data_IF_925454089538
#
_entry.id   IF_925454089538
#
_cell.length_a   1.000
_cell.length_b   1.000
_cell.length_c   1.000
_cell.angle_alpha   90.00
_cell.angle_beta   90.00
_cell.angle_gamma   90.00
#
_symmetry.space_group_name_H-M   'P 1'
#
loop_
_entity.id
_entity.type
_entity.pdbx_description
1 polymer ?
#
# COMPACT_ATOMS: atom_id res chain seq x y z
N UNK A 1 12.11 42.10 17.48
CA UNK A 1 13.19 42.28 16.93
C UNK A 1 13.65 41.19 16.89
N UNK A 2 14.74 40.26 18.19
CA UNK A 2 15.15 39.22 17.77
C UNK A 2 14.76 37.87 16.78
N UNK A 3 13.67 37.63 17.07
CA UNK A 3 12.94 37.16 15.85
C UNK A 3 12.76 37.06 14.67
N UNK A 4 12.70 38.55 14.48
CA UNK A 4 12.40 38.88 13.18
C UNK A 4 14.05 39.06 12.29
N UNK A 5 15.06 39.14 13.20
CA UNK A 5 16.48 38.88 12.58
C UNK A 5 16.28 37.78 12.25
N UNK A 6 16.50 37.19 13.03
CA UNK A 6 16.63 35.43 13.17
C UNK A 6 15.69 34.59 11.42
N UNK A 7 14.88 35.09 11.96
CA UNK A 7 14.15 34.38 10.63
C UNK A 7 14.60 35.32 9.40
N UNK A 8 14.86 36.19 9.05
CA UNK A 8 15.78 36.88 7.95
C UNK A 8 16.87 36.41 7.71
N UNK A 9 17.67 36.09 8.50
CA UNK A 9 19.26 35.39 8.45
C UNK A 9 19.02 34.07 7.87
N UNK A 10 17.71 33.14 8.01
CA UNK A 10 16.96 31.92 7.89
C UNK A 10 17.32 32.10 6.50
N UNK A 11 16.29 32.75 5.59
CA UNK A 11 15.86 32.98 4.60
C UNK A 11 16.63 33.36 3.76
N UNK A 12 17.97 34.27 4.17
CA UNK A 12 18.90 34.62 3.05
C UNK A 12 19.87 33.72 3.33
N UNK A 13 20.08 32.72 4.24
CA UNK A 13 21.12 31.34 4.05
C UNK A 13 20.28 30.34 3.58
N UNK A 14 19.03 29.78 3.49
CA UNK A 14 18.71 29.30 2.61
C UNK A 14 18.09 29.61 1.02
N UNK A 15 18.65 30.89 0.64
CA UNK A 15 18.97 31.01 -0.77
C UNK A 15 19.90 31.19 -0.90
N UNK A 16 21.05 30.65 -0.42
CA UNK A 16 22.28 30.82 -0.82
C UNK A 16 22.91 29.56 -2.03
N UNK A 17 23.20 29.87 -2.64
CA UNK A 17 23.98 28.32 -3.77
C UNK A 17 24.64 27.60 -2.62
N UNK A 18 24.94 26.61 -3.29
CA UNK A 18 25.82 25.11 -2.22
C UNK A 18 27.50 25.96 -1.91
N UNK A 19 27.79 26.16 -2.97
CA UNK A 19 29.15 27.03 -2.87
C UNK A 19 29.26 28.21 -2.36
N UNK A 20 28.14 28.97 -1.94
CA UNK A 20 28.38 30.66 -1.42
C UNK A 20 28.38 30.45 0.24
N UNK A 21 27.31 29.35 0.69
CA UNK A 21 27.31 28.86 1.73
C UNK A 21 28.40 27.93 2.41
N UNK A 22 29.15 27.20 2.04
CA UNK A 22 30.26 26.66 1.94
C UNK A 22 31.29 27.84 2.45
N UNK A 23 31.80 28.49 1.18
CA UNK A 23 32.65 29.38 1.50
C UNK A 23 32.26 30.54 2.29
N UNK A 24 31.11 31.13 2.96
CA UNK A 24 30.44 31.37 4.25
C UNK A 24 30.52 30.77 5.86
N UNK A 25 30.40 29.40 5.71
CA UNK A 25 30.84 28.72 6.42
C UNK A 25 32.21 28.33 6.64
N UNK A 26 33.27 28.51 5.81
CA UNK A 26 34.63 28.60 5.99
C UNK A 26 35.05 30.15 6.83
N UNK A 27 34.36 31.08 6.09
CA UNK A 27 35.08 31.98 6.76
C UNK A 27 34.18 32.77 7.90
N UNK A 28 33.55 32.30 8.53
CA UNK A 28 32.60 31.75 9.79
C UNK A 28 33.81 31.49 11.05
N UNK A 29 34.78 29.84 10.40
CA UNK A 29 35.56 29.44 11.01
C UNK A 29 36.93 30.44 11.31
N UNK A 30 37.38 31.23 10.46
CA UNK A 30 38.54 31.85 10.39
C UNK A 30 38.36 33.38 10.98
N UNK A 31 37.18 33.90 11.74
CA UNK A 31 37.02 34.83 12.57
C UNK A 31 37.79 35.45 13.72
N UNK A 32 38.87 35.09 13.84
CA UNK A 32 39.68 35.62 15.36
C UNK A 32 39.17 36.51 16.20
N UNK A 33 38.04 36.50 16.59
CA UNK A 33 37.37 38.16 16.90
C UNK A 33 36.45 37.40 18.18
N UNK A 34 36.27 37.77 18.50
CA UNK A 34 35.34 36.67 20.19
C UNK A 34 33.41 37.76 19.35
N UNK A 35 32.72 36.59 19.30
CA UNK A 35 32.44 35.23 19.76
C UNK A 35 32.86 34.07 19.00
N UNK A 36 34.11 33.22 19.41
CA UNK A 36 34.18 32.30 18.72
C UNK A 36 33.81 31.30 18.16
N UNK A 37 33.15 30.68 17.57
CA UNK A 37 32.16 29.23 16.84
C UNK A 37 32.91 28.12 16.89
N UNK A 38 33.09 27.32 17.89
CA UNK A 38 33.92 25.89 17.55
C UNK A 38 33.55 25.55 16.65
N UNK A 39 34.50 24.79 15.42
CA UNK A 39 34.28 24.30 13.96
C UNK A 39 33.20 22.81 14.63
N UNK A 40 32.64 22.32 15.65
CA UNK A 40 31.83 21.47 15.49
C UNK A 40 30.63 21.59 15.41
N UNK A 41 30.35 23.23 16.67
CA UNK A 41 28.94 23.93 16.63
C UNK A 41 28.70 24.25 15.14
N UNK A 42 28.93 24.09 14.12
CA UNK A 42 29.30 24.96 12.32
C UNK A 42 28.96 23.34 11.55
N UNK A 43 29.25 22.49 12.21
CA UNK A 43 29.16 21.08 11.38
C UNK A 43 28.27 20.26 11.83
N UNK A 44 27.61 20.45 13.04
CA UNK A 44 26.60 19.76 13.88
C UNK A 44 25.29 20.10 12.90
N UNK A 45 25.35 21.49 12.50
CA UNK A 45 23.78 21.78 11.71
C UNK A 45 23.87 21.33 10.60
N UNK A 46 24.54 20.91 10.17
CA UNK A 46 24.44 20.18 8.49
C UNK A 46 23.86 18.27 8.53
N UNK A 47 24.15 17.41 10.32
CA UNK A 47 23.63 16.45 10.14
C UNK A 47 22.12 16.41 10.06
N UNK A 48 20.96 15.55 9.22
CA UNK A 48 19.93 15.83 9.41
C UNK A 48 19.60 14.78 10.96
N UNK A 49 18.67 15.96 11.53
CA UNK A 49 18.74 14.93 13.20
C UNK A 49 17.35 13.86 12.71
N UNK A 50 18.62 12.76 13.21
CA UNK A 50 17.61 11.33 13.03
C UNK A 50 16.43 11.18 13.82
N UNK A 51 15.14 11.40 13.51
CA UNK A 51 13.86 11.80 14.17
C UNK A 51 13.43 10.37 14.19
N UNK A 52 13.95 9.22 13.54
CA UNK A 52 13.20 7.23 13.40
C UNK A 52 12.59 7.69 12.02
N UNK A 53 12.57 8.45 11.27
CA UNK A 53 11.71 8.68 9.59
C UNK A 53 12.66 8.03 8.96
N UNK A 54 11.77 7.17 8.24
CA UNK A 54 12.36 6.03 7.52
C UNK A 54 12.67 6.73 6.44
N UNK A 55 13.08 6.49 4.98
CA UNK A 55 13.44 7.66 3.75
C UNK A 55 13.08 6.32 2.63
N UNK A 56 12.11 6.61 2.49
CA UNK A 56 11.27 5.90 1.85
C UNK A 56 11.74 6.17 0.19
N UNK A 57 12.43 5.12 -0.50
CA UNK A 57 12.82 4.85 -1.63
C UNK A 57 11.14 5.77 -2.47
N UNK A 58 11.78 6.31 -3.39
CA UNK A 58 10.97 6.96 -4.45
C UNK A 58 11.57 6.49 -6.36
N UNK A 59 10.20 6.07 -7.10
CA UNK A 59 10.67 5.70 -8.35
C UNK A 59 10.94 7.17 -9.10
N UNK A 60 11.93 7.04 -10.29
CA UNK A 60 11.93 8.48 -11.21
C UNK A 60 10.81 9.10 -11.10
N UNK A 61 9.43 8.72 -11.25
CA UNK A 61 8.20 9.37 -11.67
C UNK A 61 7.82 10.23 -9.99
N UNK A 62 8.59 9.65 -8.73
CA UNK A 62 7.78 10.02 -7.54
C UNK A 62 7.32 9.15 -6.79
N UNK A 63 6.64 8.21 -7.72
CA UNK A 63 6.10 7.34 -6.78
C UNK A 63 7.03 6.63 -5.50
N UNK A 64 6.49 5.68 -5.20
CA UNK A 64 6.99 4.72 -4.32
C UNK A 64 7.43 3.74 -4.72
N UNK A 65 9.20 3.01 -4.41
CA UNK A 65 9.73 2.22 -4.92
C UNK A 65 9.38 1.14 -3.78
N UNK A 66 8.01 0.16 -4.32
CA UNK A 66 7.59 -0.82 -3.59
C UNK A 66 8.86 -2.19 -4.16
N UNK A 67 9.46 -2.41 -4.87
CA UNK A 67 10.73 -3.16 -5.25
C UNK A 67 11.82 -3.53 -4.07
N UNK A 68 11.76 -4.39 -3.58
CA UNK A 68 13.03 -5.10 -2.54
C UNK A 68 14.56 -4.12 -3.25
N UNK A 69 15.43 -3.36 -2.37
CA UNK A 69 16.70 -2.95 -2.52
C UNK A 69 17.38 -4.27 -2.80
N UNK A 70 18.70 -3.86 -3.18
CA UNK A 70 19.79 -4.71 -3.04
C UNK A 70 20.19 -5.30 -1.96
N UNK A 71 20.33 -4.39 -0.81
CA UNK A 71 20.28 -4.82 0.49
C UNK A 71 19.16 -5.39 1.27
N UNK A 72 18.35 -5.71 0.70
CA UNK A 72 16.92 -6.61 1.40
C UNK A 72 16.97 -7.68 0.27
N UNK A 73 17.65 -7.76 -1.20
CA UNK A 73 17.89 -9.11 -1.74
C UNK A 73 19.16 -9.75 -0.98
N UNK A 74 20.01 -9.02 -0.45
CA UNK A 74 21.54 -10.59 -0.04
C UNK A 74 20.89 -10.27 1.38
N UNK A 75 19.84 -9.37 1.94
CA UNK A 75 19.58 -10.03 3.07
C UNK A 75 18.79 -11.20 2.83
N UNK A 76 17.12 -11.36 2.31
CA UNK A 76 16.89 -12.62 2.21
C UNK A 76 17.58 -13.75 1.60
N UNK A 77 18.86 -13.63 1.12
CA UNK A 77 19.26 -14.64 0.45
C UNK A 77 20.41 -15.54 1.67
N UNK A 78 21.09 -14.54 2.61
CA UNK A 78 21.24 -15.02 3.81
C UNK A 78 20.65 -15.42 4.79
N UNK A 79 19.46 -14.97 4.40
CA UNK A 79 18.34 -16.08 5.57
C UNK A 79 17.80 -17.58 4.83
N UNK A 80 18.14 -17.43 3.57
CA UNK A 80 17.56 -19.12 3.27
C UNK A 80 18.42 -19.76 3.36
N UNK A 81 19.21 -20.17 3.69
CA UNK A 81 20.36 -21.19 5.02
C UNK A 81 19.32 -21.22 6.12
N UNK A 82 18.83 -20.78 6.94
CA UNK A 82 18.29 -20.63 8.17
C UNK A 82 17.07 -21.12 8.56
N UNK A 83 16.86 -21.39 6.89
CA UNK A 83 14.85 -21.89 6.78
C UNK A 83 14.98 -23.37 6.54
N UNK A 84 16.73 -24.32 6.61
CA UNK A 84 16.59 -25.60 6.53
C UNK A 84 17.00 -25.79 8.00
N UNK A 85 17.06 -24.80 8.65
CA UNK A 85 17.43 -25.16 10.21
C UNK A 85 16.83 -25.48 11.30
N UNK A 86 16.82 -27.35 11.58
CA UNK A 86 15.56 -27.63 12.64
C UNK A 86 14.93 -26.42 13.30
N UNK A 87 13.52 -26.15 13.92
CA UNK A 87 13.04 -25.14 14.65
C UNK A 87 14.01 -25.10 15.60
N UNK A 88 14.31 -26.40 16.74
CA UNK A 88 14.84 -26.10 17.94
C UNK A 88 15.79 -25.56 17.90
N UNK A 89 16.71 -25.44 16.63
CA UNK A 89 17.72 -24.80 17.09
C UNK A 89 17.84 -23.07 15.98
N UNK A 90 17.05 -22.75 16.01
CA UNK A 90 16.55 -21.23 15.75
C UNK A 90 16.45 -20.59 16.63
N UNK A 91 17.33 -19.20 16.43
CA UNK A 91 17.37 -17.85 17.72
C UNK A 91 15.87 -18.04 18.26
N UNK A 92 15.59 -18.29 19.43
CA UNK A 92 14.36 -17.91 20.23
C UNK A 92 14.06 -16.16 20.39
N UNK A 93 12.40 -16.39 19.73
CA UNK A 93 11.94 -15.31 19.93
C UNK A 93 12.20 -14.20 20.81
N UNK A 94 12.82 -13.38 20.81
CA UNK A 94 12.70 -11.78 21.70
C UNK A 94 11.01 -11.96 22.55
N UNK A 95 11.15 -11.95 23.82
CA UNK A 95 9.81 -10.96 24.63
C UNK A 95 9.36 -10.13 23.90
N UNK A 96 8.42 -9.22 23.76
CA UNK A 96 8.48 -7.76 23.46
C UNK A 96 9.24 -6.78 23.98
N UNK A 97 9.41 -7.20 25.63
CA UNK A 97 9.70 -6.11 26.71
C UNK A 97 11.13 -6.11 26.36
N UNK A 98 11.90 -7.31 25.87
CA UNK A 98 13.39 -7.63 25.50
C UNK A 98 13.77 -6.63 24.25
N UNK A 99 12.49 -6.67 23.19
CA UNK A 99 12.46 -6.25 22.08
C UNK A 99 12.36 -4.52 22.44
N UNK A 100 11.75 -3.87 23.49
CA UNK A 100 11.50 -2.57 23.37
C UNK A 100 12.80 -2.21 24.34
N UNK A 101 13.47 -2.67 25.31
CA UNK A 101 14.66 -2.75 26.21
C UNK A 101 15.80 -2.36 25.42
N UNK A 102 16.20 -3.22 24.28
CA UNK A 102 17.15 -3.18 23.57
C UNK A 102 17.21 -2.08 22.22
N UNK A 103 15.41 -1.84 21.57
CA UNK A 103 15.46 -0.79 20.86
C UNK A 103 15.67 1.13 21.68
N UNK A 104 15.22 1.15 23.34
CA UNK A 104 15.70 1.99 23.98
C UNK A 104 16.91 2.11 24.33
N UNK A 105 17.59 0.66 24.60
CA UNK A 105 19.29 0.98 24.86
C UNK A 105 19.92 1.72 23.69
N UNK A 106 19.27 1.47 22.31
CA UNK A 106 20.33 1.72 21.31
C UNK A 106 19.79 3.27 21.17
N UNK A 107 18.45 3.83 21.08
CA UNK A 107 18.48 5.06 20.84
C UNK A 107 19.15 5.92 22.04
N UNK A 108 19.66 5.01 23.37
CA UNK A 108 20.30 6.14 24.33
C UNK A 108 21.83 6.15 23.55
N UNK A 109 22.41 4.67 23.39
CA UNK A 109 23.79 4.76 22.85
C UNK A 109 24.10 5.76 21.80
N UNK A 110 22.77 6.31 21.12
CA UNK A 110 23.08 7.51 19.86
C UNK A 110 22.76 8.55 20.52
N UNK A 111 22.66 8.89 21.75
CA UNK A 111 22.67 10.39 22.53
C UNK A 111 21.28 10.68 22.13
N UNK A 112 20.21 9.77 22.35
CA UNK A 112 18.70 10.50 21.77
C UNK A 112 17.79 10.04 22.81
N UNK A 113 16.58 10.68 22.54
CA UNK A 113 15.89 10.40 24.13
C UNK A 113 14.90 9.61 23.89
N UNK A 114 14.98 8.04 24.51
CA UNK A 114 14.15 7.16 24.94
C UNK A 114 12.96 7.25 24.71
N UNK A 115 12.03 8.35 25.14
CA UNK A 115 10.47 8.44 25.52
C UNK A 115 10.20 8.67 24.11
N UNK A 116 10.84 8.81 23.46
CA UNK A 116 10.32 9.09 21.46
C UNK A 116 9.82 7.50 21.50
N UNK A 117 9.12 7.70 21.54
CA UNK A 117 8.71 6.17 20.97
C UNK A 117 8.71 6.04 19.15
N UNK A 118 8.26 6.69 18.80
CA UNK A 118 8.72 6.74 17.06
C UNK A 118 10.05 6.45 16.83
N UNK A 119 11.20 6.96 17.76
CA UNK A 119 12.24 6.70 17.78
C UNK A 119 12.77 5.21 18.16
N UNK A 120 12.08 5.10 19.67
CA UNK A 120 12.23 3.52 19.78
C UNK A 120 11.77 2.40 18.85
N UNK A 121 10.36 2.63 18.04
CA UNK A 121 9.58 2.22 17.29
C UNK A 121 10.52 1.97 15.80
N UNK A 122 11.16 2.64 15.60
CA UNK A 122 12.61 3.32 14.35
C UNK A 122 13.15 1.74 14.73
N UNK A 123 13.92 1.64 15.90
CA UNK A 123 14.78 0.79 16.27
C UNK A 123 14.67 -0.58 17.19
N UNK A 124 13.13 -0.75 16.93
CA UNK A 124 12.97 -2.00 17.58
C UNK A 124 13.16 -3.43 16.09
N UNK A 125 13.60 -4.23 16.93
CA UNK A 125 13.97 -5.24 15.94
C UNK A 125 12.35 -6.32 15.21
N UNK A 126 13.08 -7.22 14.11
CA UNK A 126 11.71 -7.96 14.00
C UNK A 126 11.67 -9.21 14.31
N UNK A 127 10.90 -9.83 14.69
CA UNK A 127 11.14 -10.97 15.40
C UNK A 127 10.32 -12.23 14.23
N UNK A 128 10.23 -11.74 13.23
CA UNK A 128 9.78 -12.84 12.13
C UNK A 128 10.05 -12.53 10.67
N UNK A 129 9.74 -13.71 9.82
CA UNK A 129 9.46 -13.35 8.60
C UNK A 129 11.25 -13.40 8.31
N UNK A 130 11.45 -13.25 6.87
CA UNK A 130 13.07 -13.55 6.45
C UNK A 130 13.73 -11.92 6.47
N UNK A 131 13.11 -11.21 6.99
CA UNK A 131 14.26 -9.69 7.86
C UNK A 131 14.18 -9.74 9.22
N UNK A 132 14.22 -11.23 10.02
CA UNK A 132 14.00 -11.19 11.19
C UNK A 132 15.96 -10.35 11.84
N UNK A 133 15.80 -9.71 12.89
CA UNK A 133 17.04 -9.39 13.35
C UNK A 133 16.96 -7.97 12.37
N UNK A 134 16.47 -7.20 11.44
CA UNK A 134 16.82 -5.87 11.09
C UNK A 134 15.63 -5.30 11.87
N UNK A 135 15.44 -3.46 11.83
CA UNK A 135 14.73 -2.99 12.42
C UNK A 135 13.90 -2.79 11.32
N UNK A 136 12.41 -2.22 12.20
CA UNK A 136 11.66 -1.46 11.44
C UNK A 136 11.88 -0.57 10.32
N UNK A 137 12.19 0.77 11.02
CA UNK A 137 13.03 1.57 9.59
C UNK A 137 13.58 0.83 8.55
N UNK A 138 14.79 -0.25 9.49
CA UNK A 138 15.54 -0.57 7.61
C UNK A 138 14.07 -1.55 6.73
N UNK A 139 13.13 -1.94 7.41
CA UNK A 139 12.60 -2.53 6.47
C UNK A 139 11.69 -1.76 5.62
N UNK A 140 11.32 -0.50 6.24
CA UNK A 140 10.35 0.56 5.49
C UNK A 140 11.36 1.01 4.16
N UNK A 141 12.64 1.54 4.29
CA UNK A 141 13.40 1.52 3.76
C UNK A 141 13.93 1.08 2.09
N UNK A 142 14.10 -0.60 2.72
CA UNK A 142 14.64 -1.67 1.77
C UNK A 142 13.63 -2.42 1.53
N UNK A 143 12.09 -3.06 1.77
CA UNK A 143 11.20 -3.35 1.21
C UNK A 143 9.80 -2.81 1.75
N UNK A 144 9.54 -2.03 1.19
CA UNK A 144 7.97 -1.20 1.38
C UNK A 144 6.87 -2.62 0.71
N UNK A 145 7.19 -3.03 -0.18
CA UNK A 145 5.87 -4.12 -0.94
C UNK A 145 5.90 -5.36 0.33
N UNK A 146 6.76 -5.42 0.66
CA UNK A 146 6.62 -6.70 1.64
C UNK A 146 5.95 -6.07 3.60
N UNK A 147 6.76 -4.79 3.60
CA UNK A 147 5.71 -4.61 4.55
C UNK A 147 4.61 -4.23 4.44
N UNK A 148 4.36 -3.56 3.43
CA UNK A 148 2.85 -2.91 3.18
C UNK A 148 1.48 -4.64 3.25
N UNK A 149 2.64 -5.48 2.58
CA UNK A 149 1.33 -6.88 2.60
C UNK A 149 1.60 -7.35 3.81
N UNK A 150 2.68 -7.52 4.53
CA UNK A 150 2.53 -7.93 6.45
C UNK A 150 1.69 -7.24 7.33
N UNK A 151 1.68 -6.07 6.72
CA UNK A 151 0.55 -5.15 7.91
C UNK A 151 -0.72 -5.58 7.32
N UNK A 152 -0.97 -5.47 6.14
CA UNK A 152 -1.98 -5.72 5.48
C UNK A 152 -2.71 -6.81 5.92
N UNK A 153 -2.23 -8.35 5.81
CA UNK A 153 -2.40 -8.92 6.31
C UNK A 153 -2.36 -9.60 7.50
N UNK A 154 -1.70 -8.81 8.77
CA UNK A 154 -1.75 -8.90 9.94
C UNK A 154 -3.22 -7.84 10.66
N UNK A 155 -3.78 -6.67 10.07
CA UNK A 155 -4.99 -5.97 10.16
C UNK A 155 -6.05 -7.13 9.84
N UNK A 156 -5.82 -7.60 9.32
CA UNK A 156 -6.89 -9.02 8.52
C UNK A 156 -7.22 -10.05 9.62
N UNK A 157 -6.05 -10.54 9.80
CA UNK A 157 -5.70 -11.19 11.26
C UNK A 157 -6.13 -10.73 12.63
N UNK A 158 -5.88 -9.45 12.83
CA UNK A 158 -6.85 -8.95 14.11
C UNK A 158 -7.89 -8.48 14.04
N UNK A 159 -8.62 -8.88 12.46
CA UNK A 159 -10.58 -8.87 12.64
C UNK A 159 -10.92 -10.00 13.23
N UNK A 160 -10.33 -11.14 13.72
CA UNK A 160 -10.48 -12.39 13.85
C UNK A 160 -9.66 -12.84 15.06
N UNK A 161 -8.75 -12.60 15.71
CA UNK A 161 -7.85 -12.21 16.88
C UNK A 161 -7.46 -11.75 17.84
N UNK A 162 -8.15 -11.66 19.42
CA UNK A 162 -7.34 -11.11 20.15
C UNK A 162 -5.81 -11.32 21.26
N UNK A 163 -5.38 -12.45 20.17
CA UNK A 163 -4.26 -13.23 20.74
C UNK A 163 -2.72 -12.16 20.87
N UNK A 164 -2.42 -12.20 22.40
CA UNK A 164 -1.34 -11.47 22.65
C UNK A 164 0.12 -12.10 22.41
N UNK A 165 0.13 -13.22 21.70
CA UNK A 165 1.28 -14.07 21.79
C UNK A 165 2.51 -13.08 20.80
N UNK A 166 3.83 -13.20 21.33
CA UNK A 166 4.99 -11.98 20.82
C UNK A 166 5.10 -11.34 19.43
N UNK A 167 4.51 -12.75 18.58
CA UNK A 167 4.81 -12.20 17.32
C UNK A 167 3.22 -11.38 16.82
N UNK A 168 2.04 -11.37 17.69
CA UNK A 168 1.05 -10.72 17.41
C UNK A 168 1.54 -9.17 18.17
N UNK A 169 2.36 -9.19 18.87
CA UNK A 169 2.65 -8.13 19.93
C UNK A 169 3.71 -7.29 18.56
N UNK A 170 4.72 -7.52 18.53
CA UNK A 170 6.12 -7.58 17.24
C UNK A 170 5.29 -6.61 16.18
N UNK A 171 4.21 -7.68 15.88
CA UNK A 171 3.19 -6.77 13.97
C UNK A 171 2.55 -5.90 14.92
N UNK A 172 2.14 -5.90 15.64
CA UNK A 172 1.35 -4.41 16.17
C UNK A 172 2.56 -3.39 16.16
N UNK A 173 3.23 -3.36 16.50
CA UNK A 173 4.63 -2.49 16.74
C UNK A 173 4.67 -1.90 15.86
N UNK A 174 5.33 -3.08 14.53
CA UNK A 174 5.53 -2.65 13.16
C UNK A 174 4.34 -2.02 12.36
N UNK A 175 3.33 -2.13 12.64
CA UNK A 175 1.43 -1.99 12.08
C UNK A 175 1.33 -0.74 12.92
N UNK A 176 1.62 -0.12 13.95
CA UNK A 176 2.17 1.50 14.42
C UNK A 176 2.71 2.27 13.70
N UNK A 177 3.94 1.42 13.60
CA UNK A 177 4.82 2.77 13.07
C UNK A 177 4.48 2.39 11.40
N UNK A 178 4.37 1.61 10.92
CA UNK A 178 4.38 1.91 9.19
C UNK A 178 3.38 2.97 9.25
N UNK A 179 1.85 2.40 9.42
CA UNK A 179 0.97 3.36 9.56
C UNK A 179 1.00 4.52 9.84
N UNK A 180 2.06 5.28 10.31
CA UNK A 180 2.07 6.43 11.01
C UNK A 180 2.48 7.53 9.58
N UNK A 181 3.22 6.61 8.77
CA UNK A 181 3.69 7.25 7.34
C UNK A 181 2.22 7.39 6.06
N UNK A 182 1.76 8.59 5.92
CA UNK A 182 0.35 8.44 4.93
C UNK A 182 0.78 7.85 3.43
N UNK A 183 1.91 8.14 2.93
CA UNK A 183 2.20 7.21 1.76
C UNK A 183 2.05 5.94 2.18
N UNK A 184 2.81 5.15 2.90
CA UNK A 184 2.34 3.90 3.39
C UNK A 184 1.39 3.33 3.88
N UNK A 185 0.36 4.07 4.65
CA UNK A 185 -0.94 3.80 5.00
C UNK A 185 -2.10 3.58 3.51
N UNK A 186 -1.44 4.69 2.50
CA UNK A 186 -2.35 4.47 1.13
C UNK A 186 -1.88 3.16 0.60
N UNK A 187 -0.50 2.41 0.54
CA UNK A 187 0.01 1.48 0.11
C UNK A 187 -0.64 0.01 1.16
N UNK A 188 -0.57 -0.04 2.02
CA UNK A 188 -1.04 -0.73 2.89
C UNK A 188 -2.44 -1.15 2.69
N UNK A 189 -3.66 0.28 2.63
CA UNK A 189 -5.08 0.18 2.01
C UNK A 189 -5.11 -0.42 0.66
N UNK A 190 -4.16 0.03 -0.04
CA UNK A 190 -4.18 -0.97 -1.54
C UNK A 190 -4.40 -1.92 -1.55
N UNK A 191 -3.36 -2.83 -0.70
CA UNK A 191 -2.68 -4.20 -0.44
C UNK A 191 -3.73 -4.68 0.13
N UNK A 192 -4.57 -4.39 0.81
CA UNK A 192 -5.44 -5.30 1.72
C UNK A 192 -6.77 -4.90 1.09
N UNK A 193 -7.27 -4.29 0.38
CA UNK A 193 -7.83 -4.61 -0.77
C UNK A 193 -7.43 -5.45 -1.46
N UNK A 194 -6.28 -5.27 -1.83
CA UNK A 194 -6.00 -6.74 -3.14
C UNK A 194 -6.39 -7.71 -2.41
N UNK A 195 -5.88 -8.16 -1.48
CA UNK A 195 -5.93 -9.49 -0.33
C UNK A 195 -7.37 -9.70 -0.07
N UNK A 196 -8.08 -8.65 0.02
CA UNK A 196 -9.70 -9.27 0.16
C UNK A 196 -9.99 -9.52 -1.20
N UNK A 197 -9.53 -8.73 -2.37
CA UNK A 197 -10.71 -9.90 -3.65
C UNK A 197 -10.03 -10.37 -4.17
N UNK A 198 -8.27 -11.12 -4.19
CA UNK A 198 -7.80 -12.43 -4.09
C UNK A 198 -8.75 -13.46 -3.24
N UNK A 199 -8.83 -13.25 -1.87
CA UNK A 199 -9.83 -14.39 -1.09
C UNK A 199 -11.29 -14.30 -1.64
N UNK A 200 -12.02 -13.49 -1.81
CA UNK A 200 -13.38 -13.26 -2.65
C UNK A 200 -13.14 -14.13 -4.23
N UNK A 201 -12.08 -13.92 -4.52
CA UNK A 201 -12.29 -14.54 -6.10
C UNK A 201 -12.17 -16.13 -6.30
N UNK A 202 -11.39 -16.35 -4.80
CA UNK A 202 -11.24 -18.21 -4.66
C UNK A 202 -12.44 -19.23 -4.65
N UNK A 203 -13.56 -18.25 -4.17
CA UNK A 203 -14.60 -18.34 -3.89
C UNK A 203 -15.59 -19.00 -5.04
N UNK A 204 -16.13 -20.40 -5.09
CA UNK A 204 -16.65 -20.84 -6.43
C UNK A 204 -18.04 -19.56 -7.13
N UNK A 205 -17.76 -19.20 -7.90
CA UNK A 205 -18.74 -18.63 -9.32
C UNK A 205 -18.08 -16.80 -8.44
N UNK A 206 -17.31 -16.97 -7.75
CA UNK A 206 -16.85 -15.16 -7.62
C UNK A 206 -15.64 -14.97 -8.12
N UNK A 207 -15.04 -15.59 -9.32
CA UNK A 207 -14.14 -15.42 -10.20
C UNK A 207 -14.25 -13.81 -10.82
N UNK A 208 -15.28 -13.12 -11.00
CA UNK A 208 -15.54 -11.51 -11.43
C UNK A 208 -14.61 -11.18 -10.01
N UNK A 209 -14.81 -11.13 -8.97
CA UNK A 209 -14.25 -10.44 -7.89
C UNK A 209 -12.49 -10.18 -7.53
N UNK A 210 -12.04 -10.89 -8.49
CA UNK A 210 -10.30 -11.08 -8.46
C UNK A 210 -9.76 -9.63 -9.68
N UNK A 211 -8.66 -9.14 -8.79
CA UNK A 211 -8.50 -7.41 -9.69
C UNK A 211 -7.88 -8.17 -10.87
N UNK A 212 -7.93 -7.33 -12.04
CA UNK A 212 -7.51 -7.11 -13.10
C UNK A 212 -5.73 -7.56 -12.81
N UNK A 213 -5.52 -6.82 -12.07
CA UNK A 213 -3.66 -6.75 -11.65
C UNK A 213 -2.46 -6.49 -12.71
N UNK A 214 -3.19 -5.84 -13.96
CA UNK A 214 -1.51 -5.40 -15.16
C UNK A 214 -2.70 -4.01 -15.78
N UNK A 215 -1.70 -3.91 -16.52
CA UNK A 215 -2.14 -2.58 -17.40
C UNK A 215 -3.05 -1.12 -16.42
N UNK A 216 -3.81 -0.55 -17.57
CA UNK A 216 -4.02 0.66 -16.97
C UNK A 216 -5.70 0.76 -15.61
N UNK A 217 -5.92 -1.00 -15.80
CA UNK A 217 -7.20 -0.76 -15.18
C UNK A 217 -6.62 -1.87 -13.47
N UNK A 218 -5.49 -2.21 -13.42
CA UNK A 218 -4.80 -2.99 -12.46
C UNK A 218 -5.57 -3.36 -11.23
N UNK A 219 -5.82 -2.03 -10.72
CA UNK A 219 -6.63 -1.70 -9.35
C UNK A 219 -8.57 -2.26 -9.47
N UNK A 220 -8.87 -2.08 -10.25
CA UNK A 220 -10.30 -3.06 -10.82
C UNK A 220 -10.58 -3.83 -10.69
N UNK A 221 -11.80 -4.56 -10.06
CA UNK A 221 -12.03 -6.13 -10.53
C UNK A 221 -12.38 -6.32 -11.41
N UNK A 222 -12.33 -7.73 -12.24
CA UNK A 222 -12.95 -7.72 -13.35
C UNK A 222 -14.56 -7.99 -13.97
N UNK A 223 -15.01 -8.04 -13.06
CA UNK A 223 -16.25 -7.95 -13.04
C UNK A 223 -16.76 -6.49 -13.18
N UNK A 224 -16.18 -5.95 -12.55
CA UNK A 224 -16.56 -3.97 -12.55
C UNK A 224 -15.75 -3.27 -13.65
N UNK A 225 -14.77 -3.71 -14.18
CA UNK A 225 -13.94 -3.77 -15.92
C UNK A 225 -15.34 -3.93 -16.64
N UNK A 226 -15.43 -5.40 -16.91
CA UNK A 226 -16.51 -6.12 -17.95
C UNK A 226 -18.50 -5.72 -17.34
N UNK A 227 -18.67 -4.67 -16.47
CA UNK A 227 -19.82 -4.64 -16.25
C UNK A 227 -19.96 -2.78 -16.77
N UNK A 228 -18.80 -2.25 -16.50
CA UNK A 228 -18.46 -0.91 -16.59
C UNK A 228 -19.43 -0.10 -17.94
N UNK A 229 -20.10 0.90 -17.92
CA UNK A 229 -20.81 1.71 -19.08
C UNK A 229 -19.17 2.61 -19.33
N UNK A 230 -18.39 3.06 -19.13
CA UNK A 230 -17.04 3.59 -19.44
C UNK A 230 -16.76 3.62 -20.47
N UNK A 231 -16.64 4.39 -21.61
CA UNK A 231 -16.37 3.64 -23.06
C UNK A 231 -15.02 3.58 -23.06
N UNK A 232 -13.86 4.03 -22.31
CA UNK A 232 -12.50 3.52 -22.19
C UNK A 232 -12.66 2.25 -21.75
N UNK A 233 -13.39 1.92 -20.60
CA UNK A 233 -13.23 0.43 -20.16
C UNK A 233 -13.75 -0.47 -21.29
N UNK A 234 -14.68 -0.02 -21.82
CA UNK A 234 -15.39 -0.82 -23.13
C UNK A 234 -14.41 -1.22 -23.96
N UNK A 235 -13.64 -0.17 -24.37
CA UNK A 235 -12.75 -0.34 -25.13
C UNK A 235 -11.71 -1.38 -25.59
N UNK A 236 -10.92 -1.20 -23.49
CA UNK A 236 -10.08 -1.79 -23.36
C UNK A 236 -10.32 -3.16 -22.71
N UNK A 237 -11.87 -3.78 -22.82
CA UNK A 237 -12.41 -5.01 -22.65
C UNK A 237 -12.39 -5.60 -24.40
N UNK A 238 -12.98 -4.49 -25.24
CA UNK A 238 -12.46 -5.24 -26.73
C UNK A 238 -10.97 -5.47 -27.11
N UNK A 239 -10.26 -4.59 -26.62
CA UNK A 239 -8.98 -5.27 -27.12
C UNK A 239 -8.87 -6.33 -26.34
N UNK A 240 -8.64 -6.43 -25.00
CA UNK A 240 -8.20 -7.47 -24.44
C UNK A 240 -9.09 -8.95 -25.04
N UNK A 241 -10.23 -9.31 -25.87
CA UNK A 241 -11.04 -9.64 -26.45
C UNK A 241 -10.22 -10.31 -27.65
N UNK A 242 -9.58 -9.68 -28.60
CA UNK A 242 -8.78 -9.68 -29.00
C UNK A 242 -7.35 -10.32 -29.33
N UNK A 243 -6.34 -10.61 -27.33
CA UNK A 243 -5.55 -10.46 -27.19
C UNK A 243 -4.94 -12.15 -26.85
N UNK A 244 -6.16 -13.22 -27.00
CA UNK A 244 -5.70 -14.46 -26.73
C UNK A 244 -4.40 -15.15 -27.32
N UNK A 245 -4.21 -14.62 -28.25
CA UNK A 245 -3.25 -15.51 -29.28
C UNK A 245 -2.00 -14.84 -28.45
N UNK A 246 -1.99 -13.57 -27.82
CA UNK A 246 -0.07 -12.71 -27.46
C UNK A 246 -0.97 -12.61 -26.29
N UNK A 247 -1.25 -13.54 -25.22
CA UNK A 247 -1.15 -13.69 -23.77
C UNK A 247 -0.13 -15.01 -23.75
N UNK A 248 0.47 -14.99 -22.60
CA UNK A 248 1.26 -15.92 -21.55
C UNK A 248 0.11 -16.66 -20.90
N UNK A 249 1.02 -17.76 -21.34
CA UNK A 249 0.29 -18.87 -20.10
C UNK A 249 0.73 -18.46 -18.84
N UNK A 250 -0.67 -18.55 -17.97
CA UNK A 250 -0.73 -18.80 -16.59
C UNK A 250 -0.49 -17.14 -16.40
N UNK A 251 -1.04 -16.08 -16.88
CA UNK A 251 -0.65 -14.63 -16.86
C UNK A 251 -2.07 -14.37 -16.11
N UNK A 252 -2.40 -13.10 -15.63
CA UNK A 252 -3.18 -12.80 -15.16
C UNK A 252 -4.65 -12.09 -16.52
N UNK A 253 -3.55 -11.51 -17.56
CA UNK A 253 -4.14 -11.67 -18.50
C UNK A 253 -4.96 -12.25 -19.29
N UNK A 254 -4.30 -13.64 -19.31
CA UNK A 254 -5.00 -14.67 -19.56
C UNK A 254 -6.63 -15.20 -19.06
N UNK A 255 -6.24 -14.96 -17.67
CA UNK A 255 -7.31 -15.08 -16.57
C UNK A 255 -8.12 -14.20 -17.04
N UNK A 256 -8.19 -13.29 -17.01
CA UNK A 256 -8.77 -12.15 -17.45
C UNK A 256 -9.75 -12.08 -18.89
N UNK A 257 -9.26 -12.26 -19.86
CA UNK A 257 -9.83 -13.00 -21.26
C UNK A 257 -10.63 -14.49 -20.93
N UNK A 258 -10.22 -15.11 -20.13
CA UNK A 258 -10.90 -16.30 -19.96
C UNK A 258 -12.17 -15.77 -19.09
N UNK A 259 -12.52 -15.02 -18.32
CA UNK A 259 -13.46 -14.02 -17.46
C UNK A 259 -14.24 -13.76 -18.03
N UNK A 260 -13.94 -12.73 -19.18
CA UNK A 260 -14.23 -11.84 -20.20
C UNK A 260 -15.66 -12.83 -21.35
N UNK A 261 -14.50 -13.58 -21.54
CA UNK A 261 -15.36 -15.04 -22.91
C UNK A 261 -16.04 -15.84 -22.41
N UNK A 262 -16.14 -15.72 -20.85
CA UNK A 262 -17.44 -16.69 -20.12
C UNK A 262 -18.45 -16.00 -19.70
N UNK A 263 -18.43 -14.86 -19.54
CA UNK A 263 -19.56 -13.80 -19.01
C UNK A 263 -20.21 -13.37 -20.71
N UNK A 264 -19.57 -13.56 -21.60
CA UNK A 264 -19.45 -13.14 -23.17
C UNK A 264 -20.75 -14.43 -23.19
N UNK A 265 -20.48 -15.49 -22.91
CA UNK A 265 -21.25 -16.58 -23.51
C UNK A 265 -22.26 -16.71 -22.19
N UNK A 266 -22.30 -16.85 -21.12
CA UNK A 266 -23.74 -16.07 -20.25
C UNK A 266 -24.79 -15.33 -20.99
N UNK A 267 -23.80 -14.27 -21.32
CA UNK A 267 -25.23 -13.35 -21.82
C UNK A 267 -25.61 -13.77 -22.94
N UNK A 268 -24.96 -14.32 -23.91
CA UNK A 268 -25.50 -15.00 -25.09
C UNK A 268 -26.97 -15.85 -25.08
N UNK A 269 -26.46 -17.01 -23.81
CA UNK A 269 -27.54 -17.84 -23.62
C UNK A 269 -28.83 -17.40 -22.75
N UNK A 270 -28.71 -16.14 -22.50
CA UNK A 270 -29.91 -15.56 -22.04
C UNK A 270 -31.00 -15.07 -23.08
N UNK A 271 -31.91 -16.15 -23.01
CA UNK A 271 -33.14 -15.25 -23.95
C UNK A 271 -33.80 -13.74 -23.94
N UNK A 272 -34.00 -13.25 -24.95
CA UNK A 272 -34.38 -12.16 -24.86
C UNK A 272 -35.50 -11.37 -24.28
N UNK A 273 -35.41 -11.06 -23.03
CA UNK A 273 -36.76 -10.09 -22.03
C UNK A 273 -37.32 -9.95 -23.21
N UNK A 274 -38.71 -10.62 -23.53
CA UNK A 274 -39.94 -9.84 -24.09
C UNK A 274 -40.30 -8.62 -23.62
N UNK A 275 -39.78 -7.53 -24.26
CA UNK A 275 -40.23 -6.29 -23.97
C UNK A 275 -41.76 -6.37 -24.31
N UNK A 276 -42.52 -6.82 -22.94
CA UNK A 276 -44.13 -6.47 -22.82
C UNK A 276 -44.67 -5.19 -23.77
N UNK A 277 -44.89 -5.06 -25.02
CA UNK A 277 -44.97 -3.87 -25.91
C UNK A 277 -46.67 -4.31 -25.54
N UNK A 278 -47.38 -3.14 -24.98
CA UNK A 278 -48.54 -2.90 -23.99
C UNK A 278 -49.24 -2.21 -26.06
N UNK A 279 -49.73 -3.70 -27.02
CA UNK A 279 -50.15 -3.21 -28.45
C UNK A 279 -51.72 -3.64 -27.58
N UNK A 280 -52.53 -2.38 -27.64
CA UNK A 280 -53.77 -2.36 -27.39
C UNK A 280 -54.49 -3.07 -28.67
N UNK A 281 -55.90 -3.74 -27.99
CA UNK A 281 -57.11 -4.57 -28.62
C UNK A 281 -58.13 -3.46 -28.12
N UNK A 282 -57.82 -2.77 -29.51
CA UNK A 282 -59.37 -2.60 -30.22
C UNK A 282 -59.35 -3.01 -31.01
N UNK A 283 -60.57 -3.92 -30.83
CA UNK A 283 -60.90 -4.42 -32.35
C UNK A 283 -63.19 -4.66 -31.93
N UNK A 284 -63.70 -3.84 -32.74
CA UNK A 284 -65.11 -3.68 -32.88
C UNK A 284 -65.41 -5.15 -32.94
N UNK A 285 -66.79 -4.92 -32.23
CA UNK A 285 -68.14 -5.51 -33.17
C UNK A 285 -69.47 -4.31 -32.90
N UNK A 286 -69.73 -4.58 -33.79
CA UNK A 286 -70.91 -3.32 -34.42
C UNK A 286 -71.45 -4.42 -34.88
N UNK A 287 -73.16 -4.32 -34.42
CA UNK A 287 -74.61 -4.17 -34.95
C UNK A 287 -75.35 -5.33 -34.57
N UNK A 288 -76.07 -6.39 -33.45
CA UNK A 288 -77.84 -6.12 -34.11
C UNK A 288 -78.33 -6.14 -32.67
N UNK A 289 -78.70 -5.22 -32.50
CA UNK A 289 -80.48 -5.00 -33.08
C UNK A 289 -81.33 -5.41 -31.61
N UNK A 290 -82.33 -5.04 -31.31
CA UNK A 290 -83.50 -4.89 -30.42
C UNK A 290 -83.63 -5.45 -29.17
N UNK A 291 -84.31 -4.73 -28.22
CA UNK A 291 -85.67 -5.18 -27.51
C UNK A 291 -84.84 -5.51 -25.69
N UNK A 292 -86.01 -5.11 -24.87
CA UNK A 292 -85.72 -5.55 -23.22
C UNK A 292 -85.16 -4.24 -22.08
N UNK A 293 -86.06 -3.34 -22.26
CA UNK A 293 -86.37 -3.32 -20.78
C UNK A 293 -85.34 -3.26 -20.00
N UNK A 294 -85.00 -1.95 -19.71
CA UNK A 294 -84.70 -1.21 -17.67
C UNK A 294 -85.58 -1.73 -17.02
N UNK A 295 -85.20 -2.22 -15.66
CA UNK A 295 -86.00 -2.16 -14.54
C UNK A 295 -84.68 -2.15 -13.30
N UNK A 296 -84.66 -1.31 -12.89
CA UNK A 296 -84.05 -0.12 -11.49
C UNK A 296 -84.45 -1.34 -10.12
N UNK A 297 -83.39 -1.45 -9.85
CA UNK A 297 -83.44 -1.43 -7.98
C UNK A 297 -82.06 -1.34 -7.39
#
# INVERSE_FOLDING_TARGET
MAHLISTYISEALESLPEYYFDKFVFTLRDRRKTPRFRCREVEETKAPVDTGEPVLRKTPNGDLDLNPSQEAKCCSADYWPLRSVPAHRRPKMKMPKEVEDEAKALVVSEGKDPSNKRLVLSRSSIQFGQYRDKTFKWLLENDLRYTARLVAQHRNERQHTTEQNPHMVNKDLLTSYAIAYTEVLKEVTSRHRAIEAEEKSMEPGQEGEALVGFGRYQNETLKDLYESKDKCKISYVEFLRGQRSSCSKASKMEDAIKYILKCDQKRRKKPPQSTSSFRGKWRRSLKKAQGGTFKFK
#
